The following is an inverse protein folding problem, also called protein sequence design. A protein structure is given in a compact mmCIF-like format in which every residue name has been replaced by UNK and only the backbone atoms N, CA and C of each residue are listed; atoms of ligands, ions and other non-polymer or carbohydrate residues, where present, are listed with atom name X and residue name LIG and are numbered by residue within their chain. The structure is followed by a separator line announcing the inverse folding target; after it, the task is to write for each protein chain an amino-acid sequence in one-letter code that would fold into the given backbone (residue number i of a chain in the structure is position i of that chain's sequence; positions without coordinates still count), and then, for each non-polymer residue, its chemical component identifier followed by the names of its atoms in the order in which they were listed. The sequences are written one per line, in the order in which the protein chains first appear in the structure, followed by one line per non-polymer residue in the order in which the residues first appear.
data_IF_725561102830
#
_entry.id   IF_725561102830
#
_cell.length_a   1.000
_cell.length_b   1.000
_cell.length_c   1.000
_cell.angle_alpha   90.00
_cell.angle_beta   90.00
_cell.angle_gamma   90.00
#
_symmetry.space_group_name_H-M   'P 1'
#
loop_
_entity.id
_entity.type
_entity.pdbx_description
1 polymer ?
#
# COMPACT_ATOMS: atom_id res chain seq x y z
N UNK A 1 -5.76 -0.50 21.93
CA UNK A 1 -4.45 -1.63 21.14
C UNK A 1 -3.80 -0.84 20.68
N UNK A 2 -2.15 -1.09 20.98
CA UNK A 2 -1.02 0.22 20.26
C UNK A 2 -0.59 -0.18 19.37
N UNK A 3 -0.13 0.08 18.24
CA UNK A 3 0.93 0.29 16.86
C UNK A 3 2.15 -0.25 17.24
N UNK A 4 2.66 -1.15 17.02
CA UNK A 4 4.29 -0.84 16.09
C UNK A 4 4.54 -0.97 14.41
N UNK A 5 5.05 0.03 13.99
CA UNK A 5 5.60 -0.22 12.43
C UNK A 5 7.00 -0.16 12.29
N UNK A 6 7.33 -0.62 11.19
CA UNK A 6 8.80 -0.45 10.43
C UNK A 6 8.22 -0.28 9.24
N UNK A 7 9.01 0.53 7.87
CA UNK A 7 8.85 0.75 6.91
C UNK A 7 10.32 0.64 6.49
N UNK A 8 10.40 -0.01 5.03
CA UNK A 8 11.51 0.34 4.18
C UNK A 8 10.90 0.95 2.76
N UNK A 9 11.69 1.53 2.17
CA UNK A 9 11.49 1.91 0.50
C UNK A 9 12.85 1.70 -0.34
N UNK A 10 13.29 1.21 -1.56
CA UNK A 10 14.59 1.44 -1.90
C UNK A 10 14.06 1.32 -3.40
N UNK A 11 15.12 1.76 -3.96
CA UNK A 11 15.01 1.68 -5.47
C UNK A 11 15.19 0.45 -6.39
N UNK A 12 16.00 -0.74 -5.12
CA UNK A 12 16.53 -1.95 -5.97
C UNK A 12 17.11 -2.01 -6.88
N UNK A 13 17.20 -2.62 -8.29
CA UNK A 13 17.71 -2.25 -9.54
C UNK A 13 17.48 -0.96 -10.34
N UNK A 14 16.32 -0.54 -10.21
CA UNK A 14 15.82 0.43 -10.95
C UNK A 14 16.94 1.86 -11.23
N UNK A 15 16.02 2.81 -11.68
CA UNK A 15 17.47 4.08 -11.96
C UNK A 15 16.29 5.07 -10.77
N UNK A 16 15.24 5.07 -10.55
CA UNK A 16 14.10 5.58 -9.66
C UNK A 16 13.53 4.62 -9.00
N UNK A 17 13.25 5.35 -7.69
CA UNK A 17 12.16 4.77 -6.75
C UNK A 17 10.95 5.18 -6.96
N UNK A 18 9.85 4.79 -7.94
CA UNK A 18 8.24 5.18 -7.76
C UNK A 18 7.87 4.59 -6.69
N UNK A 19 8.00 4.29 -5.85
CA UNK A 19 7.33 4.08 -4.66
C UNK A 19 6.94 4.84 -3.84
N UNK A 20 5.86 5.51 -3.41
CA UNK A 20 5.61 6.13 -2.19
C UNK A 20 5.26 5.60 -0.80
N UNK A 21 5.23 6.11 0.24
CA UNK A 21 5.00 5.95 1.73
C UNK A 21 4.30 6.85 2.24
N UNK A 22 3.27 6.30 3.33
CA UNK A 22 3.14 7.10 4.43
C UNK A 22 2.60 6.69 5.75
N UNK A 23 2.96 7.10 6.92
CA UNK A 23 2.64 6.50 7.93
C UNK A 23 2.20 7.63 8.99
N UNK A 24 0.77 7.53 9.93
CA UNK A 24 0.15 8.45 10.67
C UNK A 24 -0.46 7.83 11.53
N UNK A 25 0.48 7.71 13.29
CA UNK A 25 0.66 7.36 13.89
C UNK A 25 0.15 8.13 15.00
N UNK A 26 -1.41 7.99 15.26
CA UNK A 26 -1.91 8.61 16.64
C UNK A 26 -2.49 7.92 17.86
N UNK A 27 -0.87 7.40 18.76
CA UNK A 27 -1.64 6.43 19.71
C UNK A 27 -2.42 7.27 20.45
N UNK A 28 -2.82 8.62 21.07
CA UNK A 28 -3.63 9.71 21.95
C UNK A 28 -4.80 8.91 21.49
N UNK A 29 -5.15 8.40 20.47
CA UNK A 29 -6.82 8.30 20.14
C UNK A 29 -6.62 6.86 19.47
N UNK A 30 -5.90 6.52 20.04
CA UNK A 30 -6.22 4.82 19.13
C UNK A 30 -6.52 4.50 17.48
N UNK A 31 -5.67 5.53 16.41
CA UNK A 31 -5.83 5.84 15.27
C UNK A 31 -3.94 5.29 15.11
N UNK A 32 -4.24 4.80 13.88
CA UNK A 32 -2.98 4.85 12.65
C UNK A 32 -3.58 4.59 11.10
N UNK A 33 -2.82 5.00 10.36
CA UNK A 33 -3.04 4.66 9.03
C UNK A 33 -1.68 5.05 8.21
N UNK A 34 -1.47 3.30 7.47
CA UNK A 34 -0.55 3.23 6.79
C UNK A 34 -0.74 3.17 5.08
N UNK A 35 -0.33 4.03 4.56
CA UNK A 35 -0.26 3.67 2.70
C UNK A 35 0.87 3.57 1.94
N UNK A 36 0.72 2.37 1.10
CA UNK A 36 2.22 2.53 0.28
C UNK A 36 1.47 2.52 -1.00
N UNK A 37 2.14 3.57 -2.49
CA UNK A 37 1.75 3.25 -3.82
C UNK A 37 2.63 3.28 -4.41
N UNK A 38 2.38 2.42 -5.56
CA UNK A 38 3.47 1.89 -6.55
C UNK A 38 3.33 2.37 -7.92
N UNK A 39 4.65 3.78 -8.01
CA UNK A 39 4.05 4.58 -9.66
C UNK A 39 4.58 3.32 -10.79
N UNK A 40 3.84 3.26 -11.63
CA UNK A 40 3.87 2.30 -12.92
C UNK A 40 5.01 2.89 -13.79
N UNK A 41 5.94 1.96 -13.93
CA UNK A 41 6.71 1.69 -14.72
C UNK A 41 6.31 1.95 -16.08
N UNK A 42 7.60 2.50 -16.98
CA UNK A 42 7.08 2.61 -18.23
C UNK A 42 6.08 4.05 -19.01
N UNK A 43 5.55 4.85 -18.07
CA UNK A 43 5.04 6.17 -18.29
C UNK A 43 5.99 6.81 -17.44
N UNK A 44 6.77 7.99 -17.78
CA UNK A 44 7.27 8.94 -17.23
C UNK A 44 6.40 9.60 -15.89
N UNK A 45 6.90 10.05 -14.72
CA UNK A 45 6.26 10.33 -13.99
C UNK A 45 5.08 9.33 -12.70
N UNK A 46 5.64 8.26 -12.81
CA UNK A 46 5.65 7.02 -11.64
C UNK A 46 5.52 7.28 -10.27
N UNK A 47 7.02 8.01 -10.12
CA UNK A 47 7.37 9.19 -8.70
C UNK A 47 6.31 9.92 -8.57
N UNK A 48 5.85 10.61 -9.32
CA UNK A 48 4.97 11.70 -8.98
C UNK A 48 3.68 11.72 -9.47
N UNK A 49 3.05 10.73 -9.96
CA UNK A 49 1.74 9.92 -9.71
C UNK A 49 1.78 8.92 -7.93
N UNK A 50 2.87 8.06 -7.29
CA UNK A 50 2.61 7.53 -6.04
C UNK A 50 2.79 8.85 -5.31
N UNK A 51 3.56 9.89 -5.36
CA UNK A 51 3.48 10.48 -4.38
C UNK A 51 2.48 11.59 -3.72
N UNK A 52 1.96 11.71 -5.39
CA UNK A 52 0.39 12.39 -5.38
C UNK A 52 -0.56 11.81 -4.84
N UNK A 53 -1.06 10.86 -4.94
CA UNK A 53 -1.89 9.58 -4.49
C UNK A 53 -1.72 9.68 -2.95
N UNK A 54 -0.25 9.12 -2.94
CA UNK A 54 -0.16 9.04 -1.28
C UNK A 54 -0.36 9.97 -0.36
N UNK A 55 0.27 11.35 -0.58
CA UNK A 55 0.29 12.38 0.23
C UNK A 55 -1.60 12.93 0.20
N UNK A 56 -2.04 12.94 -0.78
CA UNK A 56 -3.57 13.04 -1.07
C UNK A 56 -4.84 12.80 0.04
N UNK A 57 -4.04 11.26 -0.41
CA UNK A 57 -5.14 10.33 0.74
C UNK A 57 -4.54 10.75 2.27
N UNK A 58 -3.40 10.50 2.74
CA UNK A 58 -2.94 11.01 3.82
C UNK A 58 -3.23 12.47 4.66
N UNK A 59 -3.36 13.23 3.68
CA UNK A 59 -3.87 14.90 3.82
C UNK A 59 -5.81 14.79 4.16
N UNK A 60 -6.19 13.72 3.04
CA UNK A 60 -7.41 13.78 3.21
C UNK A 60 -8.13 12.69 4.56
N UNK A 61 -7.40 11.69 4.97
CA UNK A 61 -7.25 11.43 5.69
C UNK A 61 -7.27 11.81 7.61
N UNK A 62 -6.20 12.54 7.19
CA UNK A 62 -5.87 13.47 8.51
C UNK A 62 -7.20 14.65 9.05
N UNK A 63 -7.52 15.45 7.78
CA UNK A 63 -8.47 16.42 7.73
C UNK A 63 -9.80 15.96 8.42
N UNK A 64 -9.84 14.78 7.61
CA UNK A 64 -11.41 14.05 7.96
C UNK A 64 -11.69 12.62 9.39
N UNK A 65 -10.79 13.12 10.26
CA UNK A 65 -10.18 11.93 11.39
C UNK A 65 -11.22 11.74 12.20
N UNK A 66 -12.40 12.66 12.18
CA UNK A 66 -13.32 12.27 12.83
C UNK A 66 -14.59 11.96 11.76
N UNK A 67 -14.55 11.16 10.90
CA UNK A 67 -15.43 10.85 9.67
C UNK A 67 -15.47 9.18 10.74
N UNK A 68 -16.33 9.14 10.39
CA UNK A 68 -16.83 7.85 11.32
C UNK A 68 -17.27 6.62 9.82
N UNK A 69 -17.65 6.74 9.06
CA UNK A 69 -17.85 5.92 8.07
C UNK A 69 -17.06 5.85 7.14
N UNK A 70 -16.31 4.71 7.52
CA UNK A 70 -14.80 4.31 6.66
C UNK A 70 -14.73 4.15 5.51
N UNK A 71 -16.15 3.79 4.62
CA UNK A 71 -16.14 3.43 3.62
C UNK A 71 -16.31 4.99 2.50
N UNK A 72 -17.17 5.68 2.94
CA UNK A 72 -17.16 6.74 2.14
C UNK A 72 -15.56 7.81 2.74
N UNK A 73 -14.92 7.35 3.79
CA UNK A 73 -13.97 8.16 3.70
C UNK A 73 -12.89 7.69 2.70
N UNK A 74 -12.70 6.38 2.64
CA UNK A 74 -11.93 6.16 2.17
C UNK A 74 -12.31 6.56 0.29
N UNK A 75 -13.40 6.30 -0.11
CA UNK A 75 -14.11 6.66 -1.62
C UNK A 75 -13.90 8.29 -1.46
N UNK A 76 -13.81 9.05 -0.54
CA UNK A 76 -13.78 10.64 -1.12
C UNK A 76 -12.18 10.82 -1.22
N UNK A 77 -11.62 10.08 -0.34
CA UNK A 77 -10.19 10.29 -0.37
C UNK A 77 -9.75 9.89 -2.18
N UNK A 78 -10.03 8.97 -2.01
CA UNK A 78 -9.68 8.45 -3.56
C UNK A 78 -9.84 9.10 -4.73
N UNK A 79 -11.48 9.61 -4.28
CA UNK A 79 -11.94 11.07 -5.43
C UNK A 79 -11.04 11.55 -5.90
N UNK A 80 -11.04 12.32 -4.43
CA UNK A 80 -9.66 13.31 -4.24
C UNK A 80 -8.40 13.25 -4.96
N UNK A 81 -8.28 11.86 -4.55
CA UNK A 81 -6.27 11.74 -5.10
C UNK A 81 -6.58 11.01 -6.92
N UNK A 82 -8.01 10.95 -7.29
CA UNK A 82 -8.23 10.99 -8.73
C UNK A 82 -7.77 12.22 -9.84
N UNK A 83 -8.44 13.45 -8.85
CA UNK A 83 -8.59 14.70 -9.15
C UNK A 83 -6.66 15.35 -9.05
N UNK A 84 -6.34 15.11 -8.51
CA UNK A 84 -5.19 15.44 -7.95
C UNK A 84 -4.14 15.16 -8.92
N UNK A 85 -3.98 13.89 -9.34
CA UNK A 85 -3.35 13.58 -10.33
C UNK A 85 -3.52 14.28 -11.64
N UNK A 86 -5.06 14.27 -11.81
CA UNK A 86 -4.90 15.07 -13.20
C UNK A 86 -4.81 16.52 -13.39
N UNK A 87 -4.71 17.47 -11.84
CA UNK A 87 -4.28 18.22 -11.67
C UNK A 87 -3.16 18.60 -11.97
N UNK A 88 -1.89 17.00 -11.49
CA UNK A 88 -0.57 17.86 -11.62
C UNK A 88 -0.13 16.96 -12.89
N UNK A 89 -0.97 16.21 -13.77
CA UNK A 89 -0.62 15.71 -15.08
C UNK A 89 -1.15 16.90 -16.04
N UNK A 90 -1.63 17.91 -15.96
CA UNK A 90 -1.84 19.42 -16.32
C UNK A 90 -0.69 20.09 -16.05
N UNK A 91 -0.10 20.54 -14.92
CA UNK A 91 0.70 20.86 -14.59
C UNK A 91 1.82 20.33 -15.35
N UNK A 92 2.30 19.31 -15.44
CA UNK A 92 3.37 18.38 -16.23
C UNK A 92 3.03 17.90 -18.08
N UNK A 93 2.25 19.20 -18.63
CA UNK A 93 1.58 19.07 -20.25
C UNK A 93 0.89 18.12 -20.66
N UNK A 94 0.14 18.05 -19.74
CA UNK A 94 -0.99 16.49 -20.22
C UNK A 94 0.22 15.06 -20.04
N UNK A 95 0.65 14.55 -18.95
CA UNK A 95 1.55 13.80 -18.82
C UNK A 95 0.54 12.21 -18.58
N UNK A 96 0.76 11.48 -19.35
CA UNK A 96 0.32 10.39 -18.90
C UNK A 96 1.31 9.80 -17.88
N UNK A 97 0.19 9.56 -16.54
CA UNK A 97 0.78 9.35 -15.43
C UNK A 97 0.01 8.17 -14.43
N UNK A 98 0.44 7.08 -13.26
CA UNK A 98 -0.21 6.32 -12.75
C UNK A 98 0.45 5.29 -11.70
N UNK A 99 -0.80 5.30 -10.62
CA UNK A 99 0.16 4.51 -9.66
C UNK A 99 -0.84 3.18 -8.92
N UNK A 100 -0.67 2.44 -7.92
CA UNK A 100 -1.57 1.50 -7.40
C UNK A 100 -1.46 2.04 -6.09
N UNK A 101 -2.72 1.46 -5.20
CA UNK A 101 -2.65 1.99 -3.64
C UNK A 101 -2.90 0.56 -2.91
N UNK A 102 -2.02 0.25 -2.15
CA UNK A 102 -2.67 -0.05 -0.64
C UNK A 102 -2.92 0.74 0.25
N UNK A 103 -3.60 0.33 1.08
CA UNK A 103 -3.99 1.15 2.67
C UNK A 103 -4.00 0.54 4.07
N UNK A 104 -4.23 0.81 5.03
CA UNK A 104 -4.58 -0.16 6.36
C UNK A 104 -4.90 1.52 7.07
N UNK A 105 -6.25 1.61 7.13
CA UNK A 105 -6.90 2.53 8.25
C UNK A 105 -7.01 1.56 9.74
N UNK A 106 -6.85 1.73 10.86
CA UNK A 106 -6.52 1.37 12.18
C UNK A 106 -7.37 2.22 13.08
N UNK A 107 -8.73 1.93 13.66
CA UNK A 107 -9.44 2.85 14.68
C UNK A 107 -9.70 1.42 15.56
N UNK A 108 -9.03 2.05 16.81
CA UNK A 108 -8.66 1.27 17.68
C UNK A 108 -8.72 -0.82 17.89
N UNK A 109 -9.90 -1.69 17.29
CA UNK A 109 -9.47 -2.82 16.35
C UNK A 109 -10.06 -2.97 15.45
N UNK A 110 -10.12 -2.39 14.90
CA UNK A 110 -10.87 -2.45 13.05
C UNK A 110 -9.60 -2.11 12.21
N UNK A 111 -9.25 -3.07 11.47
CA UNK A 111 -8.51 -2.26 9.98
C UNK A 111 -9.61 -2.63 9.30
N UNK A 112 -9.64 -1.16 8.48
CA UNK A 112 -9.92 -0.88 7.25
C UNK A 112 -8.99 -0.78 6.17
N UNK A 113 -8.95 -2.34 5.33
CA UNK A 113 -7.65 -2.11 4.26
C UNK A 113 -8.80 -1.60 3.06
N UNK A 114 -8.07 -0.77 2.21
CA UNK A 114 -8.32 -0.68 1.14
C UNK A 114 -7.31 -0.66 0.02
N UNK A 115 -7.43 -0.94 -1.18
CA UNK A 115 -6.52 -1.66 -2.63
C UNK A 115 -6.90 -0.66 -4.02
N UNK A 116 -6.16 -0.85 -4.21
CA UNK A 116 -6.29 -0.13 -5.93
C UNK A 116 -4.80 -0.53 -7.04
N UNK A 117 -5.10 -1.59 -7.75
CA UNK A 117 -3.84 -2.00 -8.20
C UNK A 117 -3.42 -3.32 -7.80
N UNK A 118 -2.27 -3.60 -7.83
CA UNK A 118 -1.61 -4.72 -7.42
C UNK A 118 -0.64 -4.86 -6.12
N UNK A 119 -0.30 -3.85 -5.71
CA UNK A 119 -0.21 -4.00 -4.52
C UNK A 119 -0.95 -4.59 -3.07
N UNK A 120 -0.06 -5.08 -2.50
CA UNK A 120 -1.29 -6.21 -1.84
C UNK A 120 -1.07 -6.00 0.00
N UNK A 121 -1.81 -6.62 0.79
CA UNK A 121 -2.13 -6.15 2.04
C UNK A 121 -2.24 -7.35 2.25
N UNK A 122 -1.26 -7.87 3.52
CA UNK A 122 -1.73 -9.55 4.10
C UNK A 122 -1.94 -9.00 5.65
N UNK A 123 -3.11 -9.62 6.26
CA UNK A 123 -3.13 -9.69 7.45
C UNK A 123 -3.05 -11.05 8.09
N UNK A 124 -1.82 -11.35 8.44
CA UNK A 124 -1.88 -12.72 9.93
C UNK A 124 -1.87 -13.03 11.23
N UNK A 125 -2.13 -13.89 11.69
CA UNK A 125 -2.31 -14.04 12.98
C UNK A 125 -1.74 -15.43 13.21
N UNK A 126 -0.77 -14.99 14.62
CA UNK A 126 -0.03 -16.25 14.94
C UNK A 126 -0.49 -17.78 14.92
N UNK A 127 -1.61 -18.00 15.34
CA UNK A 127 -1.60 -19.23 15.73
C UNK A 127 -3.21 -19.54 14.59
N UNK A 128 -3.71 -18.92 13.81
CA UNK A 128 -4.43 -18.71 12.63
C UNK A 128 -4.32 -18.67 10.98
N UNK A 129 -3.03 -18.68 10.77
CA UNK A 129 -1.50 -17.84 9.54
C UNK A 129 -2.80 -16.95 8.99
N UNK A 130 -2.94 -16.85 7.84
CA UNK A 130 -3.03 -16.16 6.98
C UNK A 130 -4.66 -15.69 6.79
N UNK A 131 -4.97 -14.61 7.46
CA UNK A 131 -6.48 -14.38 7.90
C UNK A 131 -6.83 -13.30 6.38
N UNK A 132 -6.01 -12.89 5.75
CA UNK A 132 -6.87 -12.05 4.53
C UNK A 132 -5.75 -11.91 3.98
N UNK A 133 -5.75 -11.33 2.85
CA UNK A 133 -4.62 -11.06 1.53
C UNK A 133 -5.81 -10.33 0.48
N UNK A 134 -5.44 -9.13 0.24
CA UNK A 134 -6.02 -8.20 -1.02
C UNK A 134 -6.01 -9.08 -2.48
N UNK A 135 -6.67 -9.09 -3.15
CA UNK A 135 -6.90 -9.95 -4.57
C UNK A 135 -6.25 -8.35 -5.72
N UNK A 136 -5.71 -9.16 -6.04
CA UNK A 136 -5.02 -8.00 -7.61
C UNK A 136 -5.53 -7.64 -8.61
N UNK A 137 -5.78 -6.30 -9.05
CA UNK A 137 -7.01 -5.71 -10.24
C UNK A 137 -5.89 -6.57 -11.39
N UNK A 138 -5.69 -6.94 -11.67
CA UNK A 138 -4.92 -7.80 -13.17
C UNK A 138 -5.67 -8.29 -14.08
N UNK A 139 -5.30 -8.14 -15.33
CA UNK A 139 -5.89 -8.69 -16.36
C UNK A 139 -4.94 -9.65 -16.89
N UNK A 140 -5.31 -10.89 -17.82
CA UNK A 140 -4.44 -11.13 -18.82
C UNK A 140 -5.00 -11.21 -19.98
N UNK A 141 -4.21 -10.07 -20.73
CA UNK A 141 -4.58 -10.16 -22.25
C UNK A 141 -3.73 -10.51 -23.46
N UNK A 142 -3.79 -11.09 -24.25
CA UNK A 142 -2.89 -12.33 -24.84
C UNK A 142 -1.48 -12.48 -24.19
N UNK A 143 -1.70 -13.02 -22.89
CA UNK A 143 -0.88 -13.72 -22.48
C UNK A 143 0.15 -12.87 -21.26
N UNK A 144 -0.30 -11.73 -21.09
CA UNK A 144 0.38 -9.98 -20.26
C UNK A 144 -0.30 -9.88 -19.64
N UNK A 145 0.04 -9.62 -18.31
CA UNK A 145 -0.54 -9.34 -17.32
C UNK A 145 -0.45 -7.66 -17.26
N UNK A 146 -1.48 -7.27 -17.16
CA UNK A 146 -1.84 -5.27 -17.45
C UNK A 146 -2.67 -5.50 -16.07
N UNK A 147 -1.95 -4.44 -15.28
CA UNK A 147 -2.99 -3.71 -14.41
C UNK A 147 -4.64 -3.41 -14.44
N UNK A 148 -5.61 -3.89 -14.02
CA UNK A 148 -6.92 -3.27 -14.23
C UNK A 148 -7.54 -2.10 -13.80
N UNK A 149 -7.10 -1.90 -12.54
CA UNK A 149 -7.81 -0.85 -11.87
C UNK A 149 -6.28 -0.17 -11.40
N UNK A 150 -6.29 1.11 -11.62
CA UNK A 150 -5.40 2.15 -10.80
C UNK A 150 -5.61 3.57 -11.05
N UNK A 151 -4.78 4.35 -10.17
CA UNK A 151 -5.27 5.94 -10.46
C UNK A 151 -4.52 6.34 -11.31
N UNK A 152 -4.71 6.69 -12.73
CA UNK A 152 -4.33 6.99 -13.97
C UNK A 152 -5.04 8.48 -14.36
N UNK A 153 -4.10 9.10 -14.79
CA UNK A 153 -4.67 10.68 -15.24
C UNK A 153 -5.61 10.72 -15.86
N UNK A 154 -6.44 11.13 -16.24
CA UNK A 154 -7.85 11.61 -16.99
C UNK A 154 -8.65 9.89 -16.87
N UNK A 155 -8.49 9.06 -15.97
CA UNK A 155 -9.25 7.72 -16.19
C UNK A 155 -9.45 7.41 -14.09
N UNK A 156 -10.63 8.13 -13.33
CA UNK A 156 -11.09 8.37 -12.36
C UNK A 156 -12.19 7.04 -12.44
N UNK A 157 -12.53 6.29 -13.52
CA UNK A 157 -13.57 5.34 -13.77
C UNK A 157 -12.59 4.02 -13.77
N UNK A 158 -10.87 4.37 -13.17
CA UNK A 158 -10.83 2.98 -12.89
C UNK A 158 -10.27 2.72 -11.71
N UNK A 159 -9.98 4.26 -10.61
CA UNK A 159 -10.26 4.11 -9.62
C UNK A 159 -10.42 3.84 -8.41
N UNK A 160 -11.23 3.00 -8.23
CA UNK A 160 -12.41 2.52 -7.69
C UNK A 160 -11.93 1.19 -6.59
N UNK A 161 -11.57 1.67 -5.58
CA UNK A 161 -10.84 0.75 -4.26
C UNK A 161 -12.34 -0.23 -3.96
N UNK A 162 -11.45 -1.56 -3.91
CA UNK A 162 -11.66 -2.74 -3.04
C UNK A 162 -11.20 -2.46 -1.63
N UNK A 163 -12.61 -2.66 -0.56
CA UNK A 163 -12.63 -2.24 0.74
C UNK A 163 -13.20 -3.49 1.57
N UNK A 164 -12.12 -3.80 2.59
CA UNK A 164 -12.28 -5.04 3.42
C UNK A 164 -12.10 -4.46 5.02
N UNK A 165 -13.18 -4.83 6.14
CA UNK A 165 -12.90 -4.72 7.44
C UNK A 165 -12.59 -5.94 8.54
N UNK A 166 -11.63 -6.06 9.11
CA UNK A 166 -11.03 -6.88 10.16
C UNK A 166 -10.84 -6.39 10.93
N UNK A 167 -11.62 -7.38 11.94
CA UNK A 167 -11.55 -7.42 13.39
C UNK A 167 -9.91 -7.73 13.80
N UNK A 168 -8.94 -6.98 14.30
CA UNK A 168 -7.92 -7.38 14.86
C UNK A 168 -7.70 -7.83 15.94
N UNK A 169 -6.55 -8.36 16.34
CA UNK A 169 -6.31 -8.93 18.22
C UNK A 169 -5.12 -8.64 18.24
N UNK A 170 -4.44 -8.20 19.23
CA UNK A 170 -2.75 -8.59 19.99
C UNK A 170 -2.18 -9.22 19.53
N UNK A 171 -0.95 -9.50 18.73
CA UNK A 171 -0.15 -10.16 18.10
C UNK A 171 -0.62 -10.61 16.50
N UNK A 172 -1.46 -9.80 16.44
CA UNK A 172 -1.64 -9.93 14.52
C UNK A 172 -0.94 -8.40 13.78
N UNK A 173 -0.27 -9.27 12.45
CA UNK A 173 0.54 -8.19 11.87
C UNK A 173 -0.06 -8.42 10.96
N UNK A 174 0.32 -7.22 9.80
CA UNK A 174 -0.28 -6.45 8.96
C UNK A 174 0.90 -6.50 7.82
N UNK A 175 0.91 -6.42 6.99
CA UNK A 175 2.29 -6.27 5.90
C UNK A 175 1.62 -5.65 4.35
N UNK A 176 1.68 -3.96 4.76
CA UNK A 176 1.35 -3.29 3.17
C UNK A 176 2.31 -3.69 2.44
N UNK A 177 2.67 -3.92 0.88
CA UNK A 177 3.68 -3.84 0.41
C UNK A 177 3.50 -3.86 -1.61
N UNK A 178 4.28 -3.20 -2.24
CA UNK A 178 4.60 -3.56 -3.76
C UNK A 178 4.68 -4.62 -4.30
N UNK A 179 4.58 -4.82 -5.50
CA UNK A 179 5.15 -5.68 -5.91
C UNK A 179 6.12 -6.33 -5.92
N UNK A 180 6.82 -5.66 -5.88
CA UNK A 180 9.00 -5.60 -5.98
C UNK A 180 9.21 -6.65 -5.08
N UNK A 181 8.23 -6.33 -3.59
CA UNK A 181 8.67 -6.88 -3.19
C UNK A 181 8.02 -8.34 -2.38
N UNK A 182 6.79 -8.66 -3.07
CA UNK A 182 5.97 -9.85 -2.78
C UNK A 182 6.86 -11.14 -4.13
N UNK A 183 7.37 -10.66 -4.79
CA UNK A 183 7.41 -11.00 -5.99
C UNK A 183 8.73 -11.58 -6.02
N UNK A 184 10.07 -10.54 -5.15
CA UNK A 184 11.15 -11.05 -5.28
C UNK A 184 11.28 -12.11 -3.87
N UNK A 185 10.52 -12.17 -3.35
CA UNK A 185 10.46 -13.24 -1.75
C UNK A 185 9.72 -14.23 -2.33
N UNK A 186 8.75 -14.42 -2.56
CA UNK A 186 7.49 -14.97 -3.14
C UNK A 186 6.42 -15.42 -1.95
N UNK A 187 5.24 -15.73 -1.68
CA UNK A 187 4.47 -15.35 -1.03
C UNK A 187 4.46 -16.42 0.31
N UNK A 188 4.68 -17.59 0.53
CA UNK A 188 5.21 -18.78 1.51
C UNK A 188 5.73 -18.26 2.03
N UNK A 189 7.41 -17.77 1.79
CA UNK A 189 8.53 -17.17 2.55
C UNK A 189 8.05 -15.82 3.09
N UNK A 190 7.15 -15.23 2.69
CA UNK A 190 7.36 -13.69 3.39
C UNK A 190 6.05 -14.11 4.37
N UNK A 191 5.00 -14.74 4.11
CA UNK A 191 4.32 -15.17 5.16
C UNK A 191 4.92 -16.03 6.23
N UNK A 192 5.98 -16.76 5.88
CA UNK A 192 6.36 -17.10 7.33
C UNK A 192 7.20 -16.07 8.02
N UNK A 193 7.57 -15.21 7.07
CA UNK A 193 8.92 -14.26 8.04
C UNK A 193 8.21 -13.61 8.62
N UNK A 194 6.43 -13.33 8.24
CA UNK A 194 6.01 -12.13 8.81
C UNK A 194 6.03 -12.39 10.52
N UNK A 195 5.60 -13.85 10.78
CA UNK A 195 5.49 -14.26 11.90
C UNK A 195 6.64 -14.67 13.13
N UNK A 196 7.93 -14.81 12.65
CA UNK A 196 8.95 -15.22 13.01
C UNK A 196 9.42 -14.26 14.35
N UNK A 197 9.48 -15.14 15.20
CA UNK A 197 9.84 -13.96 17.16
C UNK A 197 10.94 -13.23 16.71
N UNK A 198 11.24 -12.05 15.64
CA UNK A 198 11.89 -10.82 15.27
C UNK A 198 11.09 -9.58 15.36
N UNK A 199 12.11 -8.39 15.99
CA UNK A 199 11.74 -7.03 15.79
C UNK A 199 11.01 -7.02 14.19
N UNK A 200 10.45 -5.88 13.83
CA UNK A 200 10.14 -6.07 12.82
C UNK A 200 10.89 -5.55 11.95
N UNK A 201 11.78 -4.59 12.21
CA UNK A 201 13.09 -4.02 11.61
C UNK A 201 13.70 -4.92 11.55
N UNK A 202 14.21 -6.51 11.89
CA UNK A 202 14.97 -7.37 11.58
C UNK A 202 14.29 -8.33 10.40
N UNK A 203 13.01 -8.39 10.46
CA UNK A 203 12.25 -8.55 9.38
C UNK A 203 12.45 -8.20 8.21
N UNK A 204 12.29 -6.74 7.94
CA UNK A 204 12.62 -6.15 7.03
C UNK A 204 13.96 -5.98 6.60
N UNK A 205 14.75 -6.02 7.42
CA UNK A 205 16.08 -6.51 6.89
C UNK A 205 16.13 -7.70 6.17
N UNK A 206 15.28 -8.77 6.56
CA UNK A 206 15.51 -10.00 5.53
C UNK A 206 15.15 -9.69 4.38
N UNK A 207 14.16 -8.71 4.43
CA UNK A 207 13.50 -8.21 3.07
C UNK A 207 14.06 -8.22 2.34
N UNK A 208 15.04 -6.68 2.67
CA UNK A 208 15.78 -5.95 1.97
C UNK A 208 16.84 -7.34 1.38
N UNK A 209 17.42 -7.88 2.17
CA UNK A 209 18.41 -9.11 1.63
C UNK A 209 18.11 -9.75 0.39
N UNK A 210 16.50 -9.97 0.30
CA UNK A 210 16.21 -10.95 -0.35
C UNK A 210 15.78 -9.98 -1.77
N UNK A 211 15.02 -9.03 -1.58
CA UNK A 211 15.14 -8.11 -3.04
C UNK A 211 16.56 -7.49 -3.59
N UNK A 212 17.53 -7.15 -2.66
CA UNK A 212 18.58 -6.66 -3.47
C UNK A 212 19.51 -7.51 -3.80
N UNK A 213 19.14 -9.16 -3.66
CA UNK A 213 20.02 -10.26 -4.09
C UNK A 213 18.92 -10.87 -5.54
N UNK A 214 17.34 -10.87 -5.40
CA UNK A 214 16.72 -11.76 -6.25
C UNK A 214 15.86 -10.30 -7.15
N UNK A 215 15.82 -9.19 -6.43
CA UNK A 215 14.55 -8.22 -7.35
C UNK A 215 15.48 -7.60 -8.16
N UNK A 216 14.47 -7.31 -8.81
CA UNK A 216 14.78 -6.14 -10.41
C UNK A 216 14.07 -4.72 -10.37
N UNK A 217 13.00 -4.80 -9.29
CA UNK A 217 12.53 -3.54 -9.27
C UNK A 217 12.48 -2.51 -8.01
N UNK A 218 11.67 -1.62 -7.98
CA UNK A 218 11.50 -0.75 -6.43
C UNK A 218 10.60 -1.50 -5.92
N UNK A 219 11.10 -1.72 -4.52
CA UNK A 219 10.17 -1.93 -3.22
C UNK A 219 9.63 -1.42 -2.18
N UNK A 220 8.40 -1.11 -1.83
CA UNK A 220 8.38 -0.52 -0.71
C UNK A 220 7.30 -1.13 0.58
N UNK A 221 7.58 -1.48 1.64
CA UNK A 221 6.83 -1.65 2.57
C UNK A 221 6.29 -1.22 3.95
N UNK A 222 5.16 -1.03 3.99
CA UNK A 222 4.93 -0.92 5.99
C UNK A 222 4.78 -2.18 6.22
N UNK A 223 5.44 -3.03 7.87
CA UNK A 223 5.08 -3.87 8.34
C UNK A 223 4.61 -3.34 10.12
N UNK A 224 3.29 -3.82 10.24
CA UNK A 224 2.68 -3.42 11.21
C UNK A 224 2.30 -4.47 12.29
N UNK A 225 2.72 -4.27 13.62
CA UNK A 225 2.17 -5.09 14.70
C UNK A 225 1.22 -4.90 15.52
N UNK A 226 0.15 -5.68 16.28
CA UNK A 226 -0.79 -5.28 16.96
C UNK A 226 0.07 -5.41 18.07
N UNK A 227 -0.05 -4.52 19.19
CA UNK A 227 0.23 -4.96 20.96
C UNK A 227 -0.39 -4.24 22.01
#
# INVERSE_FOLDING_TARGET
MKIRHATISKTGRRRNNEGAFKVIDLPEINRFMGIVCDGMGGHSFGEIASDTVCNTIADFWMKNICMQDSDSKVYLACKKASSAIDQKANELHHAEMGTTMVMASIENDVATIAHIGDSRCYVQRSNEGLLYQTKDHIRHDFGRETIAKCFFSYRPDVAVPDIQEIKLKMGDRLLLCSDGLYKSIGCNTLQASMMEEKSLEEILAVFDLFCGKHGDDNYTAILIECV
#
